data_IF_795643486079
#
_entry.id   IF_795643486079
#
_cell.length_a   1.000
_cell.length_b   1.000
_cell.length_c   1.000
_cell.angle_alpha   90.00
_cell.angle_beta   90.00
_cell.angle_gamma   90.00
#
_symmetry.space_group_name_H-M   'P 1'
#
loop_
_entity.id
_entity.type
_entity.pdbx_description
1 polymer ?
#
# COMPACT_ATOMS: atom_id res chain seq x y z
N UNK A 1 13.86 -13.59 6.37
CA UNK A 1 14.46 -12.22 6.22
C UNK A 1 13.35 -11.27 6.73
N UNK A 2 14.37 -10.52 8.01
CA UNK A 2 13.24 -9.04 7.59
C UNK A 2 13.69 -8.31 6.96
N UNK A 3 12.03 -7.50 6.50
CA UNK A 3 12.47 -6.11 5.75
C UNK A 3 13.29 -5.20 6.08
N UNK A 4 13.78 -4.21 5.28
CA UNK A 4 14.09 -3.05 5.74
C UNK A 4 13.17 -2.33 6.76
N UNK A 5 13.59 -1.90 7.75
CA UNK A 5 12.32 -1.09 8.76
C UNK A 5 11.87 -0.39 8.09
N UNK A 6 11.07 0.33 7.61
CA UNK A 6 10.26 1.11 6.86
C UNK A 6 10.30 1.41 4.98
N UNK A 7 10.34 -0.20 4.93
CA UNK A 7 9.71 -0.32 3.28
C UNK A 7 8.59 -1.30 3.25
N UNK A 8 7.83 -0.67 2.18
CA UNK A 8 6.62 -1.18 1.26
C UNK A 8 6.31 -1.40 0.06
N UNK A 9 6.64 -2.31 -0.50
CA UNK A 9 7.28 -2.10 -1.84
C UNK A 9 5.64 -2.48 -2.52
N UNK A 10 4.93 -3.11 -1.72
CA UNK A 10 3.46 -2.96 -2.22
C UNK A 10 2.53 -1.64 -2.39
N UNK A 11 3.60 -0.29 -1.98
CA UNK A 11 2.44 0.88 -2.51
C UNK A 11 3.14 1.91 -3.84
N UNK A 12 4.77 1.26 -4.32
CA UNK A 12 4.34 1.13 -5.49
C UNK A 12 3.52 0.48 -7.02
N UNK A 13 3.35 -0.76 -6.62
CA UNK A 13 2.58 -1.45 -7.09
C UNK A 13 0.91 -0.80 -7.41
N UNK A 14 0.41 -0.45 -6.70
CA UNK A 14 -0.34 0.41 -6.87
C UNK A 14 -1.08 1.55 -7.82
N UNK A 15 0.47 1.82 -8.85
CA UNK A 15 0.46 2.51 -9.98
C UNK A 15 0.34 1.66 -10.88
N UNK A 16 0.42 0.45 -10.94
CA UNK A 16 0.96 -0.24 -12.61
C UNK A 16 -0.05 -1.16 -12.62
N UNK A 17 -0.76 -2.27 -11.86
CA UNK A 17 -2.21 -2.95 -11.60
C UNK A 17 -3.24 -2.71 -11.60
N UNK A 18 -4.46 -2.73 -12.02
CA UNK A 18 -5.52 -3.36 -11.16
C UNK A 18 -5.43 -4.43 -10.06
N UNK A 19 -5.80 -4.16 -8.97
CA UNK A 19 -5.25 -5.16 -7.53
C UNK A 19 -7.09 -5.46 -7.45
N UNK A 20 -7.03 -7.00 -7.45
CA UNK A 20 -8.60 -7.71 -6.96
C UNK A 20 -8.91 -7.39 -5.61
N UNK A 21 -9.95 -6.58 -5.15
CA UNK A 21 -10.86 -6.81 -4.27
C UNK A 21 -10.37 -7.72 -3.03
N UNK A 22 -10.56 -8.63 -3.87
CA UNK A 22 -10.18 -10.32 -3.00
C UNK A 22 -8.91 -10.36 -2.19
N UNK A 23 -7.62 -9.99 -2.70
CA UNK A 23 -6.63 -9.51 -1.94
C UNK A 23 -6.82 -8.87 -0.29
N UNK A 24 -7.91 -8.09 -0.65
CA UNK A 24 -7.88 -7.03 0.66
C UNK A 24 -9.24 -7.34 1.34
N UNK A 25 -9.69 -8.64 1.72
CA UNK A 25 -11.15 -8.40 2.00
C UNK A 25 -11.53 -7.36 3.11
N UNK A 26 -11.21 -7.04 3.74
CA UNK A 26 -11.44 -6.15 5.00
C UNK A 26 -11.23 -4.78 4.58
N UNK A 27 -10.52 -4.32 3.28
CA UNK A 27 -10.55 -3.02 3.25
C UNK A 27 -11.21 -3.20 1.54
N UNK A 28 -11.58 -1.91 1.40
CA UNK A 28 -12.12 -1.58 -0.25
C UNK A 28 -10.95 -0.91 -0.95
N UNK A 29 -10.96 -1.32 -1.92
CA UNK A 29 -10.30 -1.05 -3.01
C UNK A 29 -10.77 -0.61 -4.35
N UNK A 30 -10.44 0.42 -4.86
CA UNK A 30 -10.71 1.35 -5.72
C UNK A 30 -9.62 1.56 -6.86
N UNK A 31 -9.86 0.79 -8.12
CA UNK A 31 -9.00 0.41 -9.08
C UNK A 31 -9.69 1.63 -9.97
N UNK A 32 -8.59 2.60 -10.52
CA UNK A 32 -9.08 3.64 -11.22
C UNK A 32 -8.10 3.48 -12.71
N UNK A 33 -9.06 3.41 -13.85
CA UNK A 33 -8.53 3.65 -15.34
C UNK A 33 -8.52 4.79 -16.02
N UNK A 34 -7.23 5.65 -15.94
CA UNK A 34 -7.54 6.76 -16.58
C UNK A 34 -7.66 6.56 -18.23
N UNK A 35 -8.35 6.52 -19.04
CA UNK A 35 -8.83 6.89 -20.54
C UNK A 35 -7.47 7.84 -20.88
N UNK A 36 -6.82 6.70 -21.88
CA UNK A 36 -5.81 7.93 -22.63
C UNK A 36 -4.51 7.81 -22.18
N UNK A 37 -4.32 7.38 -20.90
CA UNK A 37 -2.70 6.91 -20.32
C UNK A 37 -2.52 5.54 -20.59
N UNK A 38 -2.56 4.93 -21.69
CA UNK A 38 -2.34 3.31 -21.82
C UNK A 38 -1.68 2.63 -21.13
N UNK A 39 -2.51 2.30 -19.88
CA UNK A 39 -1.25 0.96 -19.15
C UNK A 39 -0.89 2.06 -17.68
N UNK A 40 -1.28 3.22 -17.33
CA UNK A 40 -1.76 3.71 -15.83
C UNK A 40 -2.89 2.75 -14.90
N UNK A 41 -2.38 2.61 -14.30
CA UNK A 41 -3.92 2.06 -13.06
C UNK A 41 -3.68 2.45 -11.82
N UNK A 42 -4.12 3.46 -11.32
CA UNK A 42 -4.27 3.99 -10.13
C UNK A 42 -4.64 2.60 -9.42
N UNK A 43 -4.80 2.34 -7.99
CA UNK A 43 -5.31 1.89 -6.72
C UNK A 43 -4.82 2.56 -5.46
N UNK A 44 -6.71 2.70 -5.19
CA UNK A 44 -6.47 3.29 -3.50
C UNK A 44 -7.10 2.32 -2.43
N UNK A 45 -6.84 1.77 -1.77
CA UNK A 45 -7.16 1.20 -0.88
C UNK A 45 -7.39 1.98 0.34
N UNK A 46 -8.48 1.83 0.79
CA UNK A 46 -9.00 2.57 2.04
C UNK A 46 -10.25 1.66 2.81
N UNK A 47 -9.84 2.28 4.11
CA UNK A 47 -10.62 1.51 5.26
C UNK A 47 -11.06 2.45 6.44
N UNK A 48 -12.05 1.96 6.99
CA UNK A 48 -13.13 3.02 8.11
C UNK A 48 -12.69 2.08 9.30
N UNK A 49 -12.45 2.86 10.16
CA UNK A 49 -12.79 2.39 11.76
C UNK A 49 -11.33 1.18 11.89
N UNK A 50 -10.10 1.94 11.12
CA UNK A 50 -8.82 1.28 11.36
C UNK A 50 -8.09 1.25 12.50
N UNK A 51 -8.05 2.12 13.42
CA UNK A 51 -7.69 2.30 14.62
C UNK A 51 -8.92 2.56 15.62
N UNK A 52 -9.57 3.56 15.46
CA UNK A 52 -10.73 3.70 16.49
C UNK A 52 -11.94 3.96 15.18
N UNK A 53 -13.13 3.78 16.13
CA UNK A 53 -14.43 4.07 15.37
C UNK A 53 -14.72 5.19 14.74
N UNK A 54 -14.42 5.40 13.25
CA UNK A 54 -15.30 6.55 12.56
C UNK A 54 -13.96 6.83 11.97
N UNK A 55 -12.67 6.78 12.34
CA UNK A 55 -11.44 7.17 11.44
C UNK A 55 -11.03 6.84 9.84
N UNK A 56 -10.45 7.40 9.19
CA UNK A 56 -9.96 6.88 7.65
C UNK A 56 -8.70 7.06 7.32
N UNK A 57 -8.78 5.45 6.56
CA UNK A 57 -7.23 5.62 6.03
C UNK A 57 -7.23 5.59 4.76
N UNK A 58 -6.31 6.36 4.20
CA UNK A 58 -6.22 5.52 2.54
C UNK A 58 -4.87 5.58 2.02
N UNK A 59 -4.42 4.66 1.51
CA UNK A 59 -3.68 4.07 0.67
C UNK A 59 -3.26 4.27 -0.69
N UNK A 60 -2.56 5.37 -1.52
CA UNK A 60 -2.15 5.67 -2.40
C UNK A 60 -0.80 4.88 -2.80
N UNK A 61 -0.74 4.89 -4.07
CA UNK A 61 0.40 4.94 -4.75
C UNK A 61 2.03 5.61 -4.75
N UNK A 62 1.62 5.98 -3.40
CA UNK A 62 2.95 7.31 -3.03
C UNK A 62 2.90 7.95 -1.84
N UNK A 63 1.31 7.59 -1.13
CA UNK A 63 1.43 7.95 0.03
C UNK A 63 0.29 7.69 0.83
N UNK A 64 0.39 7.51 2.38
CA UNK A 64 -0.49 6.98 3.23
C UNK A 64 -1.20 8.09 3.85
N UNK A 65 -2.59 8.49 4.10
CA UNK A 65 -3.63 9.47 4.70
C UNK A 65 -4.33 8.87 5.86
N UNK A 66 -4.38 9.85 6.59
CA UNK A 66 -5.18 9.30 7.58
C UNK A 66 -5.76 10.37 8.90
N UNK A 67 -7.07 10.65 8.49
CA UNK A 67 -7.96 11.63 9.78
C UNK A 67 -8.24 10.95 10.78
N UNK A 68 -9.00 11.34 11.65
CA UNK A 68 -9.44 10.71 13.00
C UNK A 68 -11.45 10.48 12.77
N UNK A 69 -11.65 11.15 11.42
CA UNK A 69 -13.10 11.03 11.16
C UNK A 69 -12.98 11.41 9.42
N UNK A 70 -13.74 10.72 8.97
CA UNK A 70 -14.41 10.36 7.72
C UNK A 70 -14.23 12.11 7.23
N UNK A 71 -14.79 12.93 8.16
CA UNK A 71 -15.70 14.46 7.72
C UNK A 71 -13.87 14.92 8.13
N UNK A 72 -13.34 14.56 8.91
CA UNK A 72 -11.80 15.15 8.80
C UNK A 72 -11.25 14.67 7.66
N UNK A 73 -11.34 13.85 6.88
CA UNK A 73 -10.45 13.73 5.52
C UNK A 73 -11.07 14.10 4.26
N UNK A 74 -12.53 14.54 4.65
CA UNK A 74 -13.15 15.55 3.35
C UNK A 74 -12.92 16.60 3.37
N UNK A 75 -12.92 17.25 4.98
CA UNK A 75 -12.04 18.43 5.15
C UNK A 75 -10.93 18.87 4.76
N UNK A 76 -10.15 17.77 4.32
CA UNK A 76 -8.57 17.76 3.99
C UNK A 76 -7.74 17.57 4.73
N UNK A 77 -8.14 17.81 6.71
CA UNK A 77 -6.99 17.91 7.86
C UNK A 77 -6.92 16.11 7.89
N UNK A 78 -5.82 16.13 7.12
CA UNK A 78 -4.94 14.59 7.01
C UNK A 78 -4.15 14.68 7.59
N UNK A 79 -3.45 13.67 8.25
CA UNK A 79 -1.98 13.27 8.29
C UNK A 79 -1.19 12.45 7.40
N UNK A 80 -0.70 12.95 6.57
CA UNK A 80 0.06 12.44 5.14
C UNK A 80 1.23 11.94 5.67
N UNK A 81 1.89 10.88 4.64
CA UNK A 81 2.73 9.81 5.13
C UNK A 81 3.22 9.84 3.27
N UNK A 82 4.33 10.46 3.31
CA UNK A 82 5.17 9.56 1.49
C UNK A 82 5.78 8.79 2.04
N UNK A 83 6.11 8.48 0.87
CA UNK A 83 6.98 7.53 -0.14
C UNK A 83 7.47 7.70 -1.37
N UNK A 84 9.20 7.05 -1.29
CA UNK A 84 9.78 7.31 -2.22
C UNK A 84 9.02 6.27 -3.56
N UNK A 85 9.92 6.47 -4.54
CA UNK A 85 9.18 5.82 -5.34
C UNK A 85 9.81 4.22 -5.56
N UNK A 86 10.65 3.74 -4.27
CA UNK A 86 10.49 1.91 -3.89
C UNK A 86 10.15 1.53 -2.72
N UNK A 87 9.17 2.18 -2.28
CA UNK A 87 7.49 2.10 -1.17
C UNK A 87 8.45 2.43 0.14
N UNK A 88 10.07 2.85 -0.18
CA UNK A 88 10.17 3.24 1.46
C UNK A 88 9.94 4.66 1.88
N UNK A 89 9.65 4.97 3.38
CA UNK A 89 9.40 6.43 3.92
C UNK A 89 10.35 7.28 3.35
N UNK A 90 9.79 8.70 2.72
CA UNK A 90 10.91 9.56 2.79
C UNK A 90 11.39 9.97 3.48
N UNK A 91 12.41 11.21 3.01
CA UNK A 91 13.32 11.64 4.07
C UNK A 91 12.55 12.31 5.57
N UNK A 92 12.63 12.20 6.54
CA UNK A 92 11.79 12.91 7.60
C UNK A 92 10.55 12.44 7.92
N UNK A 93 10.23 11.87 6.99
CA UNK A 93 8.61 10.74 7.58
C UNK A 93 9.09 10.11 8.31
N UNK A 94 7.65 9.91 9.33
CA UNK A 94 7.51 8.94 10.51
C UNK A 94 6.12 8.47 10.56
N UNK A 95 6.01 7.14 10.80
CA UNK A 95 4.89 6.25 10.86
C UNK A 95 4.71 5.90 12.13
N UNK A 96 3.63 6.18 13.22
CA UNK A 96 3.30 5.86 14.20
C UNK A 96 3.43 4.58 14.09
N UNK A 97 3.78 3.97 15.55
CA UNK A 97 3.88 2.09 15.67
C UNK A 97 2.01 2.03 15.10
N UNK A 98 1.09 2.56 15.26
CA UNK A 98 -0.31 2.03 15.16
C UNK A 98 -0.19 1.88 13.37
N UNK A 99 0.34 2.93 13.07
CA UNK A 99 0.12 2.69 10.90
C UNK A 99 0.89 1.76 10.59
N UNK A 100 1.92 1.84 11.23
CA UNK A 100 3.34 1.10 11.13
C UNK A 100 2.52 -0.56 10.77
N UNK A 101 1.80 -0.83 11.74
CA UNK A 101 1.35 -2.02 12.20
C UNK A 101 -0.02 -2.71 11.14
N UNK A 102 -0.77 -1.64 10.42
CA UNK A 102 -1.42 -1.62 9.53
C UNK A 102 -0.84 -1.79 8.40
N UNK A 103 0.34 -0.76 7.87
CA UNK A 103 0.43 -1.17 6.89
C UNK A 103 1.55 -2.43 6.70
N UNK A 104 2.17 -2.88 7.85
CA UNK A 104 2.45 -4.63 8.01
C UNK A 104 1.47 -5.50 7.35
N UNK A 105 0.37 -5.74 8.31
CA UNK A 105 -0.77 -6.71 8.22
C UNK A 105 -1.20 -6.00 6.66
N UNK A 106 -1.67 -4.97 6.10
CA UNK A 106 -1.83 -5.13 4.56
C UNK A 106 -0.71 -5.63 4.02
N UNK A 107 0.77 -5.49 4.00
CA UNK A 107 2.08 -6.14 3.08
C UNK A 107 1.20 -8.40 3.36
N UNK A 108 1.14 -8.23 4.38
CA UNK A 108 0.46 -9.72 5.12
C UNK A 108 -0.08 -10.00 4.31
N UNK A 109 -1.49 -9.50 4.19
CA UNK A 109 -2.89 -9.84 3.71
C UNK A 109 -2.43 -10.04 1.88
N UNK A 110 -1.81 -9.10 1.35
CA UNK A 110 -1.24 -9.45 -0.03
C UNK A 110 -0.13 -10.61 0.03
N UNK A 111 0.41 -10.56 0.46
CA UNK A 111 1.35 -11.93 0.38
C UNK A 111 0.80 -13.46 0.34
N UNK A 112 -0.51 -13.38 1.47
CA UNK A 112 -1.27 -14.30 1.78
C UNK A 112 -2.13 -14.59 0.73
N UNK A 113 -3.16 -13.33 0.05
CA UNK A 113 -4.27 -13.87 -0.63
C UNK A 113 -3.63 -13.29 -1.96
N UNK A 114 -2.74 -12.81 -2.24
CA UNK A 114 -2.56 -12.75 -4.11
C UNK A 114 -1.76 -13.94 -4.58
N UNK A 115 -2.75 -14.14 -6.00
CA UNK A 115 -2.44 -15.19 -6.68
C UNK A 115 -1.06 -15.83 -6.67
N UNK A 116 -0.46 -16.80 -6.60
CA UNK A 116 0.89 -17.37 -6.41
C UNK A 116 1.26 -17.58 -7.80
N UNK A 117 2.64 -16.58 -8.32
CA UNK A 117 2.38 -16.78 -9.81
C UNK A 117 3.14 -18.47 -9.69
N UNK A 118 2.25 -18.32 -11.05
CA UNK A 118 2.54 -20.20 -11.30
C UNK A 118 3.72 -20.30 -11.56
N UNK A 119 3.83 -21.58 -11.09
CA UNK A 119 5.24 -22.08 -10.96
C UNK A 119 6.53 -22.12 -12.16
N UNK A 120 7.23 -20.56 -12.23
CA UNK A 120 8.54 -21.01 -11.78
C UNK A 120 9.17 -18.89 -11.96
N UNK A 121 9.07 -18.68 -10.90
CA UNK A 121 9.75 -17.21 -10.31
C UNK A 121 10.19 -17.40 -9.26
N UNK A 122 10.32 -18.24 -8.46
CA UNK A 122 11.47 -18.29 -7.58
C UNK A 122 12.76 -18.21 -7.89
N UNK A 123 13.32 -18.53 -9.26
CA UNK A 123 14.83 -17.87 -9.75
C UNK A 123 14.55 -16.10 -10.07
N UNK A 124 13.38 -15.58 -10.60
CA UNK A 124 13.65 -14.11 -10.62
C UNK A 124 13.08 -13.45 -9.48
N UNK A 125 12.40 -14.25 -8.29
CA UNK A 125 12.76 -13.62 -7.14
C UNK A 125 14.26 -14.11 -6.33
N UNK A 126 15.01 -14.81 -6.49
CA UNK A 126 16.79 -15.28 -5.84
C UNK A 126 17.05 -14.25 -6.83
N UNK A 127 17.23 -13.82 -8.08
CA UNK A 127 17.76 -12.84 -8.90
C UNK A 127 17.72 -11.69 -8.66
N UNK A 128 16.28 -11.08 -8.62
CA UNK A 128 16.35 -9.67 -7.85
C UNK A 128 16.81 -9.17 -6.42
N UNK A 129 16.71 -10.08 -5.53
CA UNK A 129 17.27 -10.47 -4.45
C UNK A 129 18.54 -10.96 -3.64
N UNK A 130 19.32 -11.60 -4.82
CA UNK A 130 21.24 -11.51 -5.34
C UNK A 130 21.86 -10.29 -5.66
N UNK A 131 21.10 -9.67 -6.70
CA UNK A 131 22.32 -8.64 -7.34
C UNK A 131 22.00 -6.88 -6.55
N UNK A 132 21.89 -7.12 -5.19
CA UNK A 132 22.29 -5.71 -4.32
C UNK A 132 23.01 -6.30 -3.42
N UNK A 133 24.17 -7.36 -3.65
CA UNK A 133 25.17 -7.17 -2.10
C UNK A 133 26.77 -6.87 -3.08
#
# INVERSE_FOLDING_TARGET
>A
MKHPQNQYPFIKTLAWTNMPARYLPNYHVQNFSKEGLHGFHITDITKESVLKPGDYLEISNSQLSYAYSKEEFKDYKIKDIDFDSNGTLSHGQKVSPQLQRILNEVQAELKSHSDRPPINLQWIYNWYFKIMT
#
